data_IF_343503388442
#
_entry.id   IF_343503388442
#
_cell.length_a   1.000
_cell.length_b   1.000
_cell.length_c   1.000
_cell.angle_alpha   90.00
_cell.angle_beta   90.00
_cell.angle_gamma   90.00
#
_symmetry.space_group_name_H-M   'P 1'
#
loop_
_entity.id
_entity.type
_entity.pdbx_description
1 polymer ?
#
# COMPACT_ATOMS: atom_id res chain seq x y z
N UNK A 1 20.02 17.75 42.93
CA UNK A 1 21.12 17.22 41.64
C UNK A 1 19.97 16.48 40.61
N UNK A 2 20.08 17.55 39.18
CA UNK A 2 19.16 17.09 38.57
C UNK A 2 19.68 15.91 37.50
N UNK A 3 19.14 14.96 37.03
CA UNK A 3 18.99 13.63 36.13
C UNK A 3 19.89 14.13 34.95
N UNK A 4 21.22 13.32 34.57
CA UNK A 4 21.64 13.62 33.25
C UNK A 4 20.66 13.27 31.95
N UNK A 5 20.71 14.24 31.24
CA UNK A 5 20.13 14.30 29.88
C UNK A 5 20.88 13.46 28.90
N UNK A 6 20.14 12.26 28.78
CA UNK A 6 20.66 11.39 27.54
C UNK A 6 20.01 12.14 26.34
N UNK A 7 20.98 12.27 25.59
CA UNK A 7 21.34 13.15 24.34
C UNK A 7 21.26 11.83 23.00
N UNK A 8 21.63 10.66 23.40
CA UNK A 8 21.11 9.55 22.32
C UNK A 8 19.80 9.45 21.56
N UNK A 9 19.75 9.68 20.37
CA UNK A 9 18.39 9.07 19.95
C UNK A 9 18.04 7.38 20.40
N UNK A 10 16.30 7.69 21.19
CA UNK A 10 16.15 6.45 21.37
C UNK A 10 15.66 5.76 20.56
N UNK A 11 16.58 4.51 20.27
CA UNK A 11 16.12 3.64 19.16
C UNK A 11 16.04 2.17 19.90
N UNK A 12 14.64 1.71 19.46
CA UNK A 12 13.83 0.81 19.75
C UNK A 12 14.12 -0.10 18.62
N UNK A 13 15.24 -1.38 19.18
CA UNK A 13 14.94 -2.29 17.91
C UNK A 13 13.91 -2.74 17.57
N UNK A 14 13.47 -2.99 16.41
CA UNK A 14 12.03 -3.44 15.45
C UNK A 14 12.26 -4.58 15.60
N UNK A 15 11.53 -5.82 15.70
CA UNK A 15 11.30 -6.71 15.04
C UNK A 15 10.88 -7.54 13.96
N UNK A 16 11.53 -7.63 12.87
CA UNK A 16 10.65 -7.65 11.29
C UNK A 16 9.54 -8.63 11.57
N UNK A 17 9.89 -9.42 12.66
CA UNK A 17 8.28 -10.60 12.26
C UNK A 17 7.00 -9.75 12.92
N UNK A 18 7.07 -8.97 13.08
CA UNK A 18 5.65 -8.36 13.50
C UNK A 18 5.46 -6.57 13.05
N UNK A 19 6.08 -6.44 11.91
CA UNK A 19 6.20 -5.41 11.03
C UNK A 19 5.43 -5.95 10.00
N UNK A 20 4.56 -4.63 9.34
CA UNK A 20 3.89 -4.95 8.10
C UNK A 20 4.43 -3.45 7.22
N UNK A 21 4.79 -3.41 5.76
CA UNK A 21 5.20 -2.14 5.07
C UNK A 21 3.85 -2.33 4.24
N UNK A 22 3.49 -1.32 4.24
CA UNK A 22 2.19 -0.45 3.86
C UNK A 22 2.85 0.44 2.89
N UNK A 23 2.52 -0.05 1.23
CA UNK A 23 2.55 1.17 -0.10
C UNK A 23 1.30 1.55 -0.22
N UNK A 24 1.70 2.69 -0.21
CA UNK A 24 0.36 3.70 -1.02
C UNK A 24 0.75 4.41 -1.83
N UNK A 25 -0.87 4.18 -2.60
CA UNK A 25 -0.82 5.28 -3.86
C UNK A 25 0.23 5.11 -4.95
N UNK A 26 0.78 3.75 -5.01
CA UNK A 26 1.94 3.26 -5.89
C UNK A 26 1.17 3.29 -7.38
N UNK A 27 0.34 3.95 -8.24
CA UNK A 27 -0.41 3.51 -9.28
C UNK A 27 0.35 4.63 -10.88
N UNK A 28 -0.20 3.90 -11.42
CA UNK A 28 0.64 4.58 -12.94
C UNK A 28 0.07 5.94 -13.06
N UNK A 29 -0.87 6.03 -12.88
CA UNK A 29 -2.05 7.29 -13.24
C UNK A 29 -1.56 8.41 -12.02
N UNK A 30 -1.06 8.06 -10.81
CA UNK A 30 -0.33 9.35 -10.37
C UNK A 30 1.13 9.26 -10.59
N UNK A 31 1.59 8.31 -10.98
CA UNK A 31 3.37 8.26 -11.19
C UNK A 31 3.10 8.82 -12.42
N UNK A 32 2.33 8.70 -13.72
CA UNK A 32 2.14 9.73 -14.62
C UNK A 32 2.28 11.25 -14.56
N UNK A 33 2.19 11.18 -13.73
CA UNK A 33 2.33 13.14 -13.24
C UNK A 33 3.61 13.43 -13.09
N UNK A 34 4.73 12.40 -13.24
CA UNK A 34 6.17 13.04 -12.50
C UNK A 34 7.17 12.94 -14.09
N UNK A 35 8.21 13.38 -13.99
CA UNK A 35 8.87 13.18 -14.98
C UNK A 35 9.62 11.53 -15.05
N UNK A 36 9.76 10.53 -16.28
CA UNK A 36 9.92 9.46 -16.32
C UNK A 36 10.95 8.89 -15.78
N UNK A 37 12.50 9.47 -15.25
CA UNK A 37 13.42 9.37 -14.83
C UNK A 37 12.78 9.60 -13.06
N UNK A 38 12.34 10.28 -12.70
CA UNK A 38 11.64 10.37 -11.60
C UNK A 38 10.79 9.53 -10.65
N UNK A 39 10.02 8.72 -11.83
CA UNK A 39 9.26 7.34 -11.85
C UNK A 39 10.21 6.11 -11.60
N UNK A 40 11.08 5.96 -12.21
CA UNK A 40 11.96 4.97 -12.35
C UNK A 40 13.21 4.73 -11.42
N UNK A 41 13.41 6.07 -10.27
CA UNK A 41 13.93 6.11 -9.55
C UNK A 41 12.93 5.69 -8.43
N UNK A 42 11.90 6.17 -8.10
CA UNK A 42 11.18 6.42 -7.32
C UNK A 42 10.85 4.34 -7.20
N UNK A 43 10.35 3.76 -8.28
CA UNK A 43 9.89 2.20 -8.00
C UNK A 43 10.97 1.71 -7.71
N UNK A 44 12.58 1.90 -8.22
CA UNK A 44 13.57 1.15 -7.30
C UNK A 44 13.79 1.35 -6.85
N UNK A 45 13.55 2.26 -5.64
CA UNK A 45 12.97 2.43 -4.47
C UNK A 45 12.28 1.48 -3.66
N UNK A 46 10.84 1.20 -4.01
CA UNK A 46 9.71 0.56 -3.41
C UNK A 46 10.11 -0.91 -3.80
N UNK A 47 11.20 -0.90 -5.09
CA UNK A 47 11.44 -3.09 -4.91
C UNK A 47 12.21 -3.02 -4.37
N UNK A 48 13.46 -2.19 -3.74
CA UNK A 48 14.29 -2.78 -2.89
C UNK A 48 13.39 -2.95 -1.49
N UNK A 49 12.57 -1.90 -1.01
CA UNK A 49 11.57 -1.95 0.30
C UNK A 49 10.85 -3.97 0.14
N UNK A 50 10.17 -3.51 -1.18
CA UNK A 50 9.91 -4.83 -1.76
C UNK A 50 10.13 -6.55 -1.44
N UNK A 51 11.61 -6.18 -2.22
CA UNK A 51 12.69 -7.40 -1.80
C UNK A 51 13.21 -7.99 -0.90
N UNK A 52 13.59 -6.74 0.23
CA UNK A 52 13.48 -7.21 1.43
C UNK A 52 12.62 -7.81 2.20
N UNK A 53 11.49 -7.10 2.32
CA UNK A 53 10.12 -8.28 3.04
C UNK A 53 9.53 -8.88 2.59
N UNK A 54 10.25 -9.74 1.26
CA UNK A 54 9.75 -10.72 0.09
C UNK A 54 10.85 -11.58 0.72
N UNK A 55 12.11 -11.03 0.91
CA UNK A 55 13.23 -12.10 1.58
C UNK A 55 13.04 -12.67 3.04
N UNK A 56 12.51 -11.59 4.01
CA UNK A 56 12.27 -11.78 5.57
C UNK A 56 10.54 -12.84 5.63
N UNK A 57 10.12 -13.03 4.85
CA UNK A 57 8.82 -13.60 4.28
C UNK A 57 9.38 -14.73 4.18
N UNK A 58 9.66 -15.42 2.98
CA UNK A 58 10.08 -16.34 2.19
C UNK A 58 11.12 -17.00 3.60
N UNK A 59 11.71 -16.65 4.03
CA UNK A 59 12.96 -16.86 5.58
C UNK A 59 11.93 -17.21 6.51
N UNK A 60 11.04 -16.43 6.88
CA UNK A 60 10.52 -16.58 7.94
C UNK A 60 8.81 -17.86 8.02
N UNK A 61 8.56 -18.29 6.35
CA UNK A 61 8.13 -19.38 6.01
C UNK A 61 8.56 -20.55 5.88
N UNK A 62 10.00 -20.53 5.87
CA UNK A 62 10.74 -21.25 5.91
C UNK A 62 11.81 -22.14 6.76
N UNK A 63 11.43 -21.61 8.37
CA UNK A 63 11.97 -21.74 9.05
C UNK A 63 10.59 -22.73 10.23
N UNK A 64 10.88 -23.81 10.60
CA UNK A 64 9.78 -24.63 11.23
C UNK A 64 9.28 -24.08 12.46
N UNK A 65 10.15 -23.02 13.11
CA UNK A 65 9.49 -22.71 14.14
C UNK A 65 8.40 -21.82 14.18
N UNK A 66 7.18 -21.96 13.11
CA UNK A 66 5.75 -21.68 12.97
C UNK A 66 5.31 -21.53 14.71
N UNK A 67 5.42 -19.90 15.07
CA UNK A 67 4.30 -19.66 16.02
C UNK A 67 3.19 -20.17 15.52
N UNK A 68 1.96 -21.21 16.51
CA UNK A 68 0.56 -21.29 16.47
C UNK A 68 -0.01 -21.25 15.58
N UNK A 69 0.13 -20.44 14.81
CA UNK A 69 -0.86 -19.93 13.90
C UNK A 69 -0.25 -19.24 12.45
N UNK A 70 -1.20 -19.72 11.62
CA UNK A 70 -0.58 -19.20 9.84
C UNK A 70 -0.35 -17.94 9.69
N UNK A 71 0.16 -16.91 10.49
CA UNK A 71 0.42 -15.59 10.15
C UNK A 71 1.16 -15.14 11.14
N UNK A 72 1.63 -16.09 12.40
CA UNK A 72 2.46 -15.62 13.19
C UNK A 72 4.14 -15.54 13.35
N UNK A 73 4.48 -14.26 13.57
CA UNK A 73 5.81 -14.36 13.16
C UNK A 73 6.30 -14.29 11.74
N UNK A 74 5.01 -13.61 10.79
CA UNK A 74 5.97 -13.53 9.37
C UNK A 74 5.24 -12.07 9.35
N UNK A 75 6.34 -11.03 8.72
CA UNK A 75 5.81 -9.84 8.00
C UNK A 75 4.49 -9.80 7.22
N UNK A 76 3.97 -8.76 6.59
CA UNK A 76 2.84 -8.42 5.86
C UNK A 76 3.28 -7.29 4.37
N UNK A 77 2.94 -7.24 3.49
CA UNK A 77 2.99 -6.33 2.28
C UNK A 77 1.69 -6.20 2.40
N UNK A 78 1.43 -4.61 2.38
CA UNK A 78 0.20 -4.26 2.33
C UNK A 78 0.06 -3.07 1.04
N UNK A 79 -0.49 -2.78 -0.38
CA UNK A 79 -0.57 -2.34 -1.55
C UNK A 79 -2.19 -1.83 -1.35
N UNK A 80 -1.81 -0.45 -0.83
CA UNK A 80 -2.98 0.19 -0.26
C UNK A 80 -3.22 1.15 -1.76
N UNK A 81 -4.29 1.33 -2.70
CA UNK A 81 -4.39 1.60 -3.78
C UNK A 81 -5.91 2.52 -3.75
N UNK A 82 -6.12 3.54 -4.11
CA UNK A 82 -7.33 4.51 -4.82
C UNK A 82 -8.03 3.58 -5.99
N UNK A 83 -8.92 2.82 -5.85
CA UNK A 83 -9.70 2.06 -7.19
C UNK A 83 -10.00 2.72 -7.63
N UNK A 84 -9.56 3.58 -9.45
CA UNK A 84 -10.63 4.28 -10.08
C UNK A 84 -10.99 3.53 -10.83
N UNK A 85 -12.53 4.41 -11.02
CA UNK A 85 -13.71 3.70 -12.04
C UNK A 85 -13.99 2.19 -11.34
N UNK A 86 -13.45 1.87 -10.29
CA UNK A 86 -14.60 0.84 -9.56
C UNK A 86 -15.73 2.13 -8.74
N UNK A 87 -17.20 1.64 -9.25
CA UNK A 87 -18.24 2.21 -8.52
C UNK A 87 -18.19 1.48 -7.10
N UNK A 88 -17.02 1.85 -6.52
CA UNK A 88 -17.00 1.62 -4.91
C UNK A 88 -17.72 2.95 -4.39
N UNK A 89 -18.32 3.90 -5.02
CA UNK A 89 -19.50 5.05 -4.99
C UNK A 89 -20.74 4.67 -4.97
N UNK A 90 -21.12 2.99 -5.45
CA UNK A 90 -22.25 2.33 -5.25
C UNK A 90 -22.91 2.36 -3.85
N UNK A 91 -22.39 2.61 -3.04
CA UNK A 91 -22.43 2.90 -1.55
C UNK A 91 -22.17 4.26 -1.28
N UNK A 92 -21.44 4.62 -2.31
CA UNK A 92 -21.15 6.49 -1.32
C UNK A 92 -22.03 7.16 -1.98
N UNK A 93 -22.67 7.91 -0.96
CA UNK A 93 -23.75 8.70 -1.35
C UNK A 93 -23.10 10.11 -2.13
N UNK A 94 -24.03 10.18 -3.64
CA UNK A 94 -23.96 11.32 -4.29
C UNK A 94 -22.54 12.62 -3.54
N UNK A 95 -23.18 12.80 -2.73
CA UNK A 95 -22.50 14.23 -1.43
C UNK A 95 -21.55 13.85 -1.03
N UNK A 96 -20.46 12.58 -1.12
CA UNK A 96 -19.39 12.37 -0.65
C UNK A 96 -18.14 13.14 -1.25
N UNK A 97 -17.24 13.79 -0.58
CA UNK A 97 -15.84 15.05 -0.90
C UNK A 97 -15.28 14.49 -1.73
N UNK A 98 -15.35 12.63 -1.73
CA UNK A 98 -13.92 12.04 -2.54
C UNK A 98 -15.21 11.42 -4.04
N UNK A 99 -15.89 11.51 -4.05
CA UNK A 99 -16.62 11.21 -5.37
C UNK A 99 -16.30 12.81 -6.19
N UNK A 100 -16.74 13.78 -5.28
CA UNK A 100 -16.20 15.19 -5.93
C UNK A 100 -14.99 15.80 -6.15
N UNK A 101 -13.87 15.11 -5.47
CA UNK A 101 -12.48 15.21 -5.90
C UNK A 101 -12.26 14.51 -6.90
N UNK A 102 -12.92 12.92 -7.21
CA UNK A 102 -12.17 12.21 -8.52
C UNK A 102 -12.63 13.04 -9.51
N UNK A 103 -14.30 13.32 -9.53
CA UNK A 103 -14.66 13.72 -10.45
C UNK A 103 -14.12 15.18 -11.28
N UNK A 104 -13.55 15.44 -10.30
CA UNK A 104 -12.41 17.26 -11.04
C UNK A 104 -11.42 16.93 -11.14
N UNK A 105 -10.84 15.52 -10.95
CA UNK A 105 -9.69 15.26 -11.86
C UNK A 105 -10.26 14.53 -12.98
N UNK A 106 -11.10 13.67 -13.21
CA UNK A 106 -11.34 13.50 -14.39
C UNK A 106 -11.74 14.47 -15.52
N UNK A 107 -12.08 15.68 -14.91
CA UNK A 107 -13.17 16.84 -15.58
C UNK A 107 -11.56 17.72 -15.77
N UNK A 108 -10.51 17.61 -15.20
CA UNK A 108 -9.06 17.93 -15.97
C UNK A 108 -8.53 17.09 -16.76
N UNK A 109 -8.86 15.86 -17.12
CA UNK A 109 -8.50 14.84 -17.82
C UNK A 109 -6.88 14.07 -17.32
N UNK A 110 -7.35 14.27 -15.91
CA UNK A 110 -5.90 13.77 -15.48
C UNK A 110 -5.90 12.17 -15.06
N UNK A 111 -7.13 11.97 -14.66
CA UNK A 111 -7.70 10.54 -14.53
C UNK A 111 -8.04 9.79 -15.88
N UNK A 112 -7.71 8.86 -16.95
CA UNK A 112 -8.64 8.39 -17.92
C UNK A 112 -9.62 7.52 -17.16
N UNK A 113 -10.82 7.53 -17.77
CA UNK A 113 -11.76 6.84 -17.29
C UNK A 113 -11.08 5.29 -18.18
N UNK A 114 -11.11 4.08 -17.15
CA UNK A 114 -10.87 3.36 -17.91
C UNK A 114 -12.23 2.12 -16.92
N UNK A 115 -12.92 1.45 -18.07
CA UNK A 115 -13.78 0.85 -17.41
C UNK A 115 -13.20 -0.12 -16.97
N UNK A 116 -13.94 -0.42 -15.36
CA UNK A 116 -13.24 -1.20 -14.38
C UNK A 116 -14.73 -2.00 -14.46
N UNK A 117 -14.26 -3.60 -14.23
CA UNK A 117 -15.03 -4.74 -14.32
C UNK A 117 -14.88 -4.66 -12.80
N UNK A 118 -16.29 -4.45 -11.72
CA UNK A 118 -15.94 -4.46 -10.48
C UNK A 118 -15.85 -5.95 -9.77
N UNK A 119 -15.77 -6.77 -10.63
CA UNK A 119 -15.12 -7.85 -10.02
C UNK A 119 -13.63 -8.37 -10.33
N UNK A 120 -13.24 -7.58 -11.29
CA UNK A 120 -12.04 -7.45 -11.39
C UNK A 120 -11.25 -5.89 -11.94
N UNK A 121 -11.19 -5.34 -10.39
CA UNK A 121 -10.66 -4.05 -10.20
C UNK A 121 -9.25 -4.06 -10.96
N UNK A 122 -9.38 -2.59 -11.62
CA UNK A 122 -8.10 -2.18 -12.21
C UNK A 122 -7.61 -1.23 -11.26
N UNK A 123 -6.56 -1.86 -10.00
CA UNK A 123 -6.10 -1.13 -9.38
C UNK A 123 -4.59 -0.35 -10.06
N UNK A 124 -4.53 0.03 -11.36
CA UNK A 124 -3.28 0.79 -12.37
C UNK A 124 -1.85 0.84 -11.59
N UNK A 125 -1.76 -0.58 -10.24
CA UNK A 125 -0.07 -1.11 -9.98
C UNK A 125 0.78 -1.19 -10.89
N UNK A 126 1.72 -0.49 -10.86
CA UNK A 126 2.71 -0.72 -12.23
C UNK A 126 3.25 -2.39 -12.00
N UNK A 127 3.52 -2.70 -13.42
CA UNK A 127 3.98 -4.31 -13.26
C UNK A 127 5.36 -4.56 -12.46
N UNK A 128 5.99 -3.66 -12.34
CA UNK A 128 7.46 -4.21 -11.30
C UNK A 128 7.13 -4.40 -9.98
N UNK A 129 5.74 -3.57 -9.79
CA UNK A 129 5.72 -3.76 -7.86
C UNK A 129 4.77 -4.98 -7.35
N UNK A 130 4.08 -5.82 -8.90
CA UNK A 130 3.36 -6.65 -8.83
C UNK A 130 4.10 -8.45 -8.19
N UNK A 131 3.90 -8.72 -7.40
CA UNK A 131 4.62 -10.13 -6.89
C UNK A 131 4.45 -11.00 -8.14
N UNK A 132 6.06 -11.54 -8.10
CA UNK A 132 6.04 -12.56 -9.09
C UNK A 132 4.85 -13.86 -9.39
N UNK A 133 4.35 -14.23 -8.01
CA UNK A 133 3.26 -15.35 -8.37
C UNK A 133 2.05 -14.45 -8.30
N UNK A 134 1.70 -13.01 -8.57
CA UNK A 134 0.31 -12.75 -8.74
C UNK A 134 0.48 -12.14 -7.21
N UNK A 135 -1.06 -11.84 -7.03
CA UNK A 135 -1.99 -11.55 -5.70
C UNK A 135 -2.11 -12.59 -4.91
N UNK A 136 -2.16 -13.59 -5.58
CA UNK A 136 -2.91 -14.86 -4.52
C UNK A 136 -2.20 -15.14 -3.11
N UNK A 137 -1.45 -14.90 -2.92
CA UNK A 137 -0.67 -14.47 -1.81
C UNK A 137 -1.43 -14.35 -0.36
N UNK A 138 -0.91 -15.12 0.69
CA UNK A 138 -1.90 -14.74 2.24
C UNK A 138 -0.51 -13.59 2.94
N UNK A 139 0.93 -13.37 1.78
CA UNK A 139 2.10 -12.79 2.25
C UNK A 139 2.11 -10.90 1.93
N UNK A 140 1.11 -10.77 1.19
CA UNK A 140 1.16 -9.49 0.20
C UNK A 140 -0.57 -9.74 -0.37
N UNK A 141 -0.91 -8.35 0.21
CA UNK A 141 -2.50 -8.00 -0.15
C UNK A 141 -2.59 -6.90 -0.88
N UNK A 142 -3.69 -6.57 -1.66
CA UNK A 142 -3.72 -5.33 -2.28
C UNK A 142 -5.48 -4.97 -1.65
N UNK A 143 -5.45 -3.55 -1.18
CA UNK A 143 -6.62 -3.54 -0.30
C UNK A 143 -6.74 -1.89 -1.28
N UNK A 144 -7.90 -1.65 -1.74
CA UNK A 144 -8.73 -0.64 -2.05
C UNK A 144 -8.86 0.52 -1.35
N UNK A 145 -9.10 1.63 -1.24
CA UNK A 145 -9.24 2.85 -0.44
C UNK A 145 -10.34 3.60 -0.48
N UNK A 146 -10.94 3.72 0.52
CA UNK A 146 -12.58 4.66 0.74
C UNK A 146 -12.09 5.95 0.89
N UNK A 147 -10.99 6.30 1.62
CA UNK A 147 -10.51 7.55 2.02
C UNK A 147 -9.02 7.77 1.87
N UNK A 148 -8.69 9.28 1.72
CA UNK A 148 -7.11 9.35 2.05
C UNK A 148 -6.38 9.23 2.78
N UNK A 149 -6.77 9.21 4.20
CA UNK A 149 -6.69 8.69 5.14
C UNK A 149 -6.61 7.05 5.37
N UNK A 150 -5.67 6.25 6.06
CA UNK A 150 -5.80 5.03 6.36
C UNK A 150 -6.32 4.70 7.41
N UNK A 151 -6.02 5.60 8.29
CA UNK A 151 -6.82 6.01 9.30
C UNK A 151 -8.60 6.32 9.62
N UNK A 152 -8.87 5.55 10.36
CA UNK A 152 -10.61 6.00 10.23
C UNK A 152 -10.44 6.61 11.81
N UNK A 153 -10.15 7.96 12.12
CA UNK A 153 -10.56 8.77 13.10
C UNK A 153 -12.20 8.11 13.83
N UNK A 154 -13.09 7.45 14.12
CA UNK A 154 -13.63 7.05 14.93
C UNK A 154 -13.65 7.61 16.48
N UNK A 155 -13.59 9.27 16.40
CA UNK A 155 -13.64 9.84 17.78
C UNK A 155 -15.02 9.13 19.00
N UNK A 156 -15.25 7.84 19.02
CA UNK A 156 -16.04 7.69 20.61
C UNK A 156 -16.32 9.07 21.33
#
# INVERSE_FOLDING_TARGET
MAAPISTSPFYVPVDIRHIALLISDVQTQILARFPKETQDAYLAQIQRSLDFFRYEIAKARSSETGGNGLYEGVPLIVHHTLPFNLNANAFVSPYNKLAKWVKQLEEKGLFATISADPHHPNFAIPSQVIPPRGWESKDEIVLGKLSPSFAHHQTC
#
